data_IF_248441648948
#
_entry.id   IF_248441648948
#
_cell.length_a   1.000
_cell.length_b   1.000
_cell.length_c   1.000
_cell.angle_alpha   90.00
_cell.angle_beta   90.00
_cell.angle_gamma   90.00
#
_symmetry.space_group_name_H-M   'P 1'
#
loop_
_entity.id
_entity.type
_entity.pdbx_description
1 polymer ?
#
# COMPACT_ATOMS: atom_id res chain seq x y z
N UNK A 1 -27.55 7.76 -12.78
CA UNK A 1 -26.68 6.51 -13.06
C UNK A 1 -25.91 6.37 -12.03
N UNK A 2 -25.26 5.77 -10.84
CA UNK A 2 -23.71 5.58 -10.43
C UNK A 2 -22.91 4.85 -11.23
N UNK A 3 -22.16 5.30 -11.94
CA UNK A 3 -21.22 4.08 -12.12
C UNK A 3 -21.07 3.66 -11.10
N UNK A 4 -20.44 2.34 -10.84
CA UNK A 4 -19.60 0.92 -9.98
C UNK A 4 -18.65 1.50 -10.54
N UNK A 5 -17.65 2.82 -9.82
CA UNK A 5 -16.22 3.55 -9.94
C UNK A 5 -15.38 2.99 -10.30
N UNK A 6 -15.58 1.27 -10.16
CA UNK A 6 -14.07 0.61 -10.14
C UNK A 6 -13.80 0.96 -8.62
N UNK A 7 -13.71 1.15 -7.84
CA UNK A 7 -13.34 1.49 -6.43
C UNK A 7 -12.90 0.06 -5.30
N UNK A 8 -12.33 0.07 -5.04
CA UNK A 8 -11.76 -0.66 -4.34
C UNK A 8 -12.34 -0.49 -2.96
N UNK A 9 -13.21 -1.15 -2.31
CA UNK A 9 -13.93 -0.70 -1.28
C UNK A 9 -13.59 -1.82 0.13
N UNK A 10 -13.42 -2.81 -0.56
CA UNK A 10 -12.33 -3.94 0.59
C UNK A 10 -11.38 -4.74 0.02
N UNK A 11 -10.63 -5.18 0.75
CA UNK A 11 -9.15 -5.68 0.83
C UNK A 11 -9.24 -7.32 0.15
N UNK A 12 -10.15 -7.68 -0.17
CA UNK A 12 -10.57 -9.11 -0.52
C UNK A 12 -10.37 -8.99 -2.21
N UNK A 13 -10.48 -7.60 -2.59
CA UNK A 13 -10.89 -7.44 -4.38
C UNK A 13 -9.46 -7.30 -4.99
N UNK A 14 -8.33 -7.02 -3.74
CA UNK A 14 -7.31 -6.79 -4.73
C UNK A 14 -6.52 -7.98 -5.14
N UNK A 15 -7.27 -8.95 -5.07
CA UNK A 15 -6.57 -9.92 -6.43
C UNK A 15 -6.63 -10.53 -7.39
N UNK A 16 -8.19 -9.51 -7.53
CA UNK A 16 -8.78 -9.64 -8.85
C UNK A 16 -8.24 -8.24 -9.44
N UNK A 17 -7.87 -7.29 -8.52
CA UNK A 17 -7.67 -5.72 -9.37
C UNK A 17 -6.25 -5.99 -9.39
N UNK A 18 -5.30 -6.65 -9.12
CA UNK A 18 -3.93 -6.42 -9.59
C UNK A 18 -3.28 -7.05 -10.48
N UNK A 19 -4.59 -8.19 -11.29
CA UNK A 19 -4.37 -8.75 -12.18
C UNK A 19 -4.68 -8.11 -13.56
N UNK A 20 -5.88 -7.15 -13.05
CA UNK A 20 -6.36 -6.10 -13.83
C UNK A 20 -5.32 -4.76 -14.11
N UNK A 21 -4.28 -4.59 -13.56
CA UNK A 21 -3.33 -3.59 -13.54
C UNK A 21 -2.21 -3.84 -14.50
N UNK A 22 -1.88 -5.14 -14.87
CA UNK A 22 -1.24 -5.84 -15.71
C UNK A 22 -1.73 -6.36 -17.24
N UNK A 23 -3.18 -6.40 -16.95
CA UNK A 23 -3.74 -6.58 -18.25
C UNK A 23 -3.29 -7.04 -19.79
N UNK A 24 -3.03 -5.17 -19.89
CA UNK A 24 -2.67 -5.07 -21.40
C UNK A 24 -1.08 -5.80 -21.48
N UNK A 25 -0.37 -5.60 -21.16
CA UNK A 25 1.30 -6.19 -20.83
C UNK A 25 1.28 -7.78 -21.05
N UNK A 26 -0.11 -8.54 -20.34
CA UNK A 26 -0.32 -10.14 -20.96
C UNK A 26 -0.28 -10.26 -21.97
N UNK A 27 -0.60 -9.30 -23.01
CA UNK A 27 -0.55 -9.45 -24.50
C UNK A 27 0.69 -8.38 -25.31
N UNK A 28 0.57 -6.85 -24.95
CA UNK A 28 1.77 -6.33 -25.40
C UNK A 28 3.69 -6.64 -25.00
N UNK A 29 3.66 -7.29 -23.70
CA UNK A 29 4.93 -7.23 -23.61
C UNK A 29 4.53 -8.85 -22.54
N UNK A 30 4.81 -9.96 -22.89
CA UNK A 30 4.56 -10.92 -21.65
C UNK A 30 5.38 -11.31 -20.91
N UNK A 31 7.21 -11.09 -21.42
CA UNK A 31 8.07 -10.88 -20.76
C UNK A 31 8.07 -9.75 -19.64
N UNK A 32 7.95 -8.60 -19.88
CA UNK A 32 7.76 -8.03 -18.89
C UNK A 32 6.69 -7.67 -17.64
N UNK A 33 5.62 -8.72 -18.06
CA UNK A 33 3.99 -9.29 -17.45
C UNK A 33 4.67 -10.25 -16.39
N UNK A 34 5.09 -11.32 -16.73
CA UNK A 34 5.34 -12.09 -15.87
C UNK A 34 6.36 -11.37 -14.69
N UNK A 35 7.61 -10.60 -15.40
CA UNK A 35 8.43 -9.88 -14.49
C UNK A 35 7.66 -9.37 -13.33
N UNK A 36 6.83 -8.22 -13.88
CA UNK A 36 5.87 -7.76 -13.02
C UNK A 36 5.06 -7.89 -11.89
N UNK A 37 4.20 -9.16 -12.66
CA UNK A 37 3.23 -10.29 -11.70
C UNK A 37 4.37 -10.71 -10.78
N UNK A 38 5.29 -10.64 -10.50
CA UNK A 38 6.12 -11.50 -9.12
C UNK A 38 5.79 -10.64 -8.06
N UNK A 39 6.10 -8.94 -8.31
CA UNK A 39 6.01 -7.91 -7.61
C UNK A 39 4.65 -7.42 -7.28
N UNK A 40 3.87 -7.13 -8.33
CA UNK A 40 2.45 -6.22 -8.35
C UNK A 40 1.31 -7.38 -8.36
N UNK A 41 1.05 -8.50 -8.67
CA UNK A 41 0.20 -9.21 -8.49
C UNK A 41 -0.12 -10.34 -7.08
N UNK A 42 -1.24 -9.97 -6.14
CA UNK A 42 -1.27 -10.09 -5.00
C UNK A 42 -2.28 -11.28 -5.08
N UNK A 43 -2.06 -12.52 -4.19
CA UNK A 43 -2.50 -13.60 -4.17
C UNK A 43 -3.49 -13.45 -2.76
N UNK A 44 -4.54 -14.21 -2.46
CA UNK A 44 -5.48 -14.27 -1.56
C UNK A 44 -4.61 -15.19 -0.69
N UNK A 45 -4.61 -14.96 0.55
CA UNK A 45 -3.90 -15.49 1.74
C UNK A 45 -3.98 -17.13 1.97
N UNK A 46 -3.37 -17.64 1.49
CA UNK A 46 -3.37 -19.21 1.65
C UNK A 46 -2.81 -20.01 3.02
N UNK A 47 -2.76 -18.88 4.05
CA UNK A 47 -2.05 -19.17 5.42
C UNK A 47 -2.01 -17.94 6.44
N UNK A 48 -2.77 -18.16 7.50
CA UNK A 48 -3.01 -16.89 8.16
C UNK A 48 -1.41 -16.88 8.79
N UNK A 49 -0.74 -15.45 8.55
CA UNK A 49 0.49 -15.37 9.61
C UNK A 49 0.10 -14.29 10.38
N UNK A 50 0.39 -14.77 12.02
CA UNK A 50 0.14 -13.72 13.12
C UNK A 50 1.83 -13.01 12.92
N UNK A 51 2.00 -11.89 12.89
CA UNK A 51 2.56 -10.96 13.04
C UNK A 51 2.84 -10.56 15.10
N UNK A 52 1.53 -10.55 15.38
CA UNK A 52 1.73 -10.12 16.76
C UNK A 52 2.02 -8.47 16.79
N UNK A 53 1.67 -8.08 15.62
CA UNK A 53 1.98 -6.20 15.42
C UNK A 53 0.57 -5.67 15.84
N UNK A 54 0.70 -4.23 16.30
CA UNK A 54 -0.71 -3.51 16.52
C UNK A 54 -1.86 -2.69 15.33
N UNK A 55 -2.42 -2.23 15.19
CA UNK A 55 -2.89 -1.83 13.88
C UNK A 55 -3.39 -2.62 12.88
N UNK A 56 -3.88 -4.06 13.17
CA UNK A 56 -4.94 -5.08 12.80
C UNK A 56 -3.72 -5.26 11.57
N UNK A 57 -2.69 -5.30 11.00
CA UNK A 57 -1.64 -6.08 10.34
C UNK A 57 -1.78 -7.37 10.59
N UNK A 58 -2.29 -8.25 11.16
CA UNK A 58 -2.64 -9.53 11.02
C UNK A 58 -3.75 -9.72 10.63
N UNK A 59 -4.84 -8.91 10.74
CA UNK A 59 -6.34 -9.17 10.11
C UNK A 59 -6.16 -8.76 8.48
N UNK A 60 -5.39 -7.62 7.97
CA UNK A 60 -4.72 -7.81 6.77
C UNK A 60 -4.05 -8.67 5.82
N UNK A 61 -3.13 -9.43 6.37
CA UNK A 61 -2.38 -10.67 5.86
C UNK A 61 -2.99 -11.76 6.56
N UNK A 62 -4.49 -11.96 6.91
CA UNK A 62 -5.18 -13.49 6.68
C UNK A 62 -6.19 -13.00 5.10
N UNK A 63 -6.05 -11.92 4.90
CA UNK A 63 -7.26 -11.90 3.33
C UNK A 63 -6.21 -11.96 2.41
N UNK A 64 -4.76 -10.94 2.60
CA UNK A 64 -4.13 -11.14 1.19
C UNK A 64 -2.68 -11.61 1.37
N UNK A 65 -1.61 -12.07 0.60
CA UNK A 65 -0.34 -12.51 0.45
C UNK A 65 0.16 -10.98 0.35
N UNK A 66 0.77 -10.13 0.87
CA UNK A 66 1.92 -9.20 0.72
C UNK A 66 3.55 -9.39 0.74
N UNK A 67 3.87 -10.75 0.89
CA UNK A 67 4.98 -11.13 0.59
C UNK A 67 5.92 -10.67 -0.46
N UNK A 68 6.82 -9.84 -0.17
CA UNK A 68 7.56 -9.53 -1.53
C UNK A 68 6.46 -8.73 -2.86
N UNK A 69 5.31 -7.89 -2.35
CA UNK A 69 4.57 -7.17 -3.04
C UNK A 69 4.59 -5.64 -2.68
N UNK A 70 4.10 -5.28 -3.69
CA UNK A 70 4.22 -3.64 -4.10
C UNK A 70 2.39 -3.55 -4.07
N UNK A 71 2.00 -2.15 -3.91
CA UNK A 71 0.94 -1.77 -4.21
C UNK A 71 1.02 -0.04 -4.39
N UNK A 72 1.60 0.09 -5.80
CA UNK A 72 1.57 1.75 -6.31
C UNK A 72 2.92 2.10 -5.41
N UNK A 73 3.22 3.03 -5.04
CA UNK A 73 4.10 3.55 -4.27
C UNK A 73 4.30 2.72 -2.62
N UNK A 74 3.52 2.11 -2.17
CA UNK A 74 3.87 1.06 -1.06
C UNK A 74 4.51 -0.17 -1.31
N UNK A 75 6.28 0.03 -0.67
CA UNK A 75 6.46 -1.66 -0.60
C UNK A 75 6.34 -2.49 0.26
N UNK A 76 5.87 -3.35 0.48
CA UNK A 76 5.65 -4.42 1.89
C UNK A 76 7.18 -4.71 2.47
N UNK A 77 7.48 -4.74 3.31
CA UNK A 77 8.73 -5.24 4.07
C UNK A 77 9.65 -5.69 2.91
N UNK A 78 10.64 -5.32 2.58
CA UNK A 78 11.46 -5.31 0.98
C UNK A 78 13.13 -6.38 1.91
N UNK A 79 12.97 -6.84 2.75
CA UNK A 79 13.75 -7.13 3.13
C UNK A 79 13.57 -9.32 2.95
N UNK A 80 14.50 -9.63 2.77
CA UNK A 80 14.26 -10.63 2.95
C UNK A 80 13.76 -11.82 3.63
N UNK A 81 12.97 -13.03 3.43
CA UNK A 81 12.26 -13.76 4.32
C UNK A 81 11.64 -14.50 3.92
N UNK A 82 11.17 -15.67 4.98
CA UNK A 82 10.81 -16.89 4.60
C UNK A 82 9.22 -16.31 4.57
N UNK A 83 8.83 -15.71 5.67
CA UNK A 83 7.12 -15.62 5.31
C UNK A 83 7.10 -13.81 5.98
N UNK A 84 5.50 -13.16 5.78
CA UNK A 84 5.68 -11.73 6.15
C UNK A 84 6.44 -11.19 7.62
N UNK A 85 6.39 -12.47 8.89
CA UNK A 85 6.86 -11.78 10.16
C UNK A 85 8.48 -11.58 10.04
N UNK A 86 8.87 -12.53 8.97
CA UNK A 86 10.38 -12.29 9.35
C UNK A 86 10.91 -11.75 8.15
N UNK A 87 10.49 -11.10 6.96
CA UNK A 87 10.33 -9.88 6.48
C UNK A 87 10.49 -8.63 7.28
N UNK A 88 8.93 -8.91 8.18
CA UNK A 88 9.10 -7.20 8.64
C UNK A 88 9.60 -6.95 9.68
N UNK A 89 10.34 -8.10 10.41
CA UNK A 89 11.27 -8.36 11.72
C UNK A 89 12.57 -7.28 11.21
N UNK A 90 13.19 -8.28 9.59
CA UNK A 90 14.22 -7.81 8.81
C UNK A 90 14.38 -6.48 8.58
N UNK A 91 13.25 -6.22 8.24
CA UNK A 91 13.23 -4.22 7.86
C UNK A 91 13.06 -3.84 8.37
N UNK A 92 12.54 -3.65 9.66
CA UNK A 92 12.31 -3.32 11.17
C UNK A 92 13.75 -3.00 11.52
N UNK A 93 14.33 -3.96 11.87
CA UNK A 93 16.21 -3.89 12.62
C UNK A 93 16.76 -3.29 11.49
N UNK A 94 16.43 -3.55 9.90
CA UNK A 94 17.62 -2.27 9.09
C UNK A 94 17.49 -0.70 9.46
N UNK A 95 16.14 -0.28 9.57
CA UNK A 95 15.80 1.06 9.31
C UNK A 95 16.02 1.44 10.95
N UNK A 96 16.28 0.79 11.62
CA UNK A 96 16.94 1.25 13.32
C UNK A 96 18.13 1.20 13.16
N UNK A 97 19.20 0.91 12.20
CA UNK A 97 20.25 1.13 12.12
C UNK A 97 20.74 2.81 12.02
N UNK A 98 19.58 3.24 10.95
CA UNK A 98 19.59 4.59 10.89
C UNK A 98 18.69 5.54 12.21
N UNK A 99 17.49 5.02 12.19
CA UNK A 99 16.22 6.25 12.72
C UNK A 99 16.48 4.95 14.09
N UNK A 100 16.36 5.68 15.39
CA UNK A 100 16.11 5.36 16.77
C UNK A 100 14.55 6.27 16.57
N UNK A 101 13.19 5.02 16.61
CA UNK A 101 12.51 6.00 16.67
C UNK A 101 11.68 5.47 17.83
N UNK A 102 11.98 4.94 18.73
CA UNK A 102 11.91 4.11 20.37
C UNK A 102 10.98 2.64 19.63
N UNK A 103 10.62 1.93 20.97
CA UNK A 103 10.24 0.22 20.84
C UNK A 103 8.79 0.05 20.45
N UNK A 104 8.02 1.57 20.60
CA UNK A 104 6.51 1.68 20.16
C UNK A 104 5.54 1.42 18.82
N UNK A 105 6.88 1.64 18.05
CA UNK A 105 6.66 1.19 16.02
C UNK A 105 7.13 0.08 15.74
N UNK A 106 6.71 -0.24 14.59
CA UNK A 106 7.13 -1.15 13.96
C UNK A 106 7.39 -0.70 12.19
N UNK A 107 8.44 -0.48 11.97
CA UNK A 107 8.65 -0.46 9.99
C UNK A 107 8.10 -1.78 9.12
N UNK A 108 7.50 -1.59 8.34
CA UNK A 108 6.38 -2.77 7.93
C UNK A 108 6.49 -2.30 6.07
N UNK A 109 7.35 -1.07 6.09
CA UNK A 109 7.51 -1.32 4.09
C UNK A 109 8.38 0.33 3.64
N UNK A 110 8.57 0.33 2.63
CA UNK A 110 8.93 1.71 2.16
C UNK A 110 7.60 2.18 1.66
N UNK A 111 8.03 3.68 1.35
CA UNK A 111 7.18 4.57 0.25
C UNK A 111 8.52 5.21 -0.26
N UNK A 112 8.03 5.81 -1.61
CA UNK A 112 8.52 6.95 -2.07
C UNK A 112 9.05 8.06 -1.13
N UNK A 113 8.28 8.53 0.11
CA UNK A 113 8.59 9.66 0.59
C UNK A 113 9.54 8.96 1.94
N UNK A 114 9.40 7.51 2.70
CA UNK A 114 10.18 7.18 3.59
C UNK A 114 9.15 6.17 4.39
N UNK A 115 10.08 5.71 5.23
CA UNK A 115 9.57 4.38 5.89
C UNK A 115 8.07 4.38 6.62
N UNK A 116 7.12 3.48 6.30
CA UNK A 116 5.77 3.01 6.81
C UNK A 116 5.96 2.33 7.85
N UNK A 117 5.29 2.84 8.77
CA UNK A 117 5.83 2.31 10.68
C UNK A 117 4.35 1.96 10.73
N UNK A 118 3.77 0.80 11.39
CA UNK A 118 2.74 0.88 12.44
C UNK A 118 3.22 1.03 13.93
N UNK A 119 1.78 1.84 14.54
CA UNK A 119 1.81 1.77 15.69
C UNK A 119 0.18 1.33 16.47
N UNK A 120 0.42 0.89 17.59
CA UNK A 120 -0.63 0.97 18.96
C UNK A 120 -1.80 2.27 18.38
N UNK A 121 -1.24 3.47 17.36
CA UNK A 121 -2.15 4.85 17.22
C UNK A 121 -2.73 4.49 16.27
N UNK A 122 -2.25 3.41 14.81
CA UNK A 122 -2.35 3.49 13.37
C UNK A 122 -0.94 3.36 12.70
N UNK A 123 -1.12 3.57 11.59
CA UNK A 123 -0.40 3.67 10.48
C UNK A 123 0.62 4.94 10.49
N UNK A 124 1.71 5.03 10.13
CA UNK A 124 2.14 6.25 10.28
C UNK A 124 3.25 6.14 9.30
N UNK A 125 3.93 7.39 8.90
CA UNK A 125 4.82 7.56 7.65
C UNK A 125 6.07 8.25 8.13
N UNK A 126 7.02 7.67 8.60
CA UNK A 126 8.39 8.75 8.38
C UNK A 126 9.02 9.32 7.13
N UNK A 127 8.59 10.36 7.09
CA UNK A 127 8.89 11.41 6.10
C UNK A 127 10.25 12.12 6.13
N UNK A 128 11.11 10.82 5.49
CA UNK A 128 12.91 11.44 4.79
C UNK A 128 12.77 12.36 3.97
N UNK A 129 12.29 12.74 3.46
CA UNK A 129 12.28 13.90 2.02
C UNK A 129 12.13 15.16 2.34
N UNK A 130 11.53 15.22 3.95
CA UNK A 130 10.95 16.39 4.41
C UNK A 130 12.30 16.83 5.21
N UNK A 131 12.47 18.45 5.16
CA UNK A 131 13.99 19.27 5.86
C UNK A 131 13.43 19.47 7.07
N UNK A 132 13.39 19.62 8.38
CA UNK A 132 13.85 18.35 8.71
C UNK A 132 12.76 17.14 8.52
N UNK A 133 12.92 16.02 8.11
CA UNK A 133 12.38 14.66 8.90
C UNK A 133 11.25 14.84 9.67
N UNK A 134 10.42 14.10 9.24
CA UNK A 134 9.09 14.32 10.61
C UNK A 134 8.03 13.21 10.37
N UNK A 135 7.61 12.68 11.42
CA UNK A 135 6.42 11.84 11.25
C UNK A 135 4.84 12.25 10.96
N UNK A 136 4.27 11.54 10.30
CA UNK A 136 3.19 11.46 9.61
C UNK A 136 2.12 10.55 9.99
N UNK A 137 0.97 10.83 10.63
CA UNK A 137 -0.12 10.01 10.77
C UNK A 137 -0.77 9.31 9.12
N UNK A 138 -1.17 8.37 8.59
CA UNK A 138 -1.31 7.66 7.33
C UNK A 138 -2.74 7.59 7.43
N UNK A 139 -2.67 6.19 8.57
CA UNK A 139 -4.15 5.64 8.95
C UNK A 139 -4.68 5.31 10.57
N UNK A 140 -5.56 4.93 10.65
CA UNK A 140 -6.02 4.36 12.24
C UNK A 140 -5.54 2.65 12.15
N UNK A 141 -5.78 1.96 11.09
CA UNK A 141 -5.83 0.83 10.85
C UNK A 141 -4.75 0.56 9.44
N UNK A 142 -4.45 -0.70 9.12
CA UNK A 142 -3.36 -0.91 7.96
C UNK A 142 -4.54 -1.57 7.17
N UNK A 143 -5.38 -1.82 6.90
CA UNK A 143 -6.58 -2.13 6.09
C UNK A 143 -6.90 -0.94 5.55
N UNK A 144 -7.25 -0.16 5.70
CA UNK A 144 -7.66 1.40 5.46
C UNK A 144 -6.67 2.19 4.57
N UNK A 145 -5.63 1.67 5.30
CA UNK A 145 -3.91 2.16 4.66
C UNK A 145 -4.19 1.74 3.05
N UNK A 146 -4.15 -0.29 3.33
CA UNK A 146 -4.03 -0.43 2.12
C UNK A 146 -4.50 -0.43 0.75
N UNK A 147 -6.24 -0.02 1.06
CA UNK A 147 -7.38 0.06 0.47
C UNK A 147 -7.28 1.11 -0.14
N UNK A 148 -6.46 2.20 0.80
CA UNK A 148 -6.10 3.64 0.02
C UNK A 148 -5.06 3.78 -0.83
N UNK A 149 -4.08 2.91 -0.67
CA UNK A 149 -3.00 2.92 -1.61
C UNK A 149 -3.57 2.06 -2.73
N UNK A 150 -4.34 0.72 -3.02
CA UNK A 150 -4.46 0.43 -3.82
C UNK A 150 -4.98 1.39 -4.78
N UNK A 151 -6.37 2.22 -4.16
CA UNK A 151 -7.49 2.80 -5.01
C UNK A 151 -6.22 4.04 -5.66
N UNK A 152 -5.14 4.77 -5.17
CA UNK A 152 -4.20 5.56 -5.77
C UNK A 152 -3.57 4.88 -6.66
N UNK A 153 -3.11 3.56 -6.53
CA UNK A 153 -2.59 2.80 -7.66
C UNK A 153 -3.40 2.58 -8.84
N UNK A 154 -4.58 2.19 -8.28
CA UNK A 154 -5.82 2.04 -9.44
C UNK A 154 -5.91 3.35 -10.36
N UNK A 155 -6.31 4.28 -10.19
CA UNK A 155 -6.34 5.43 -10.06
C UNK A 155 -5.45 6.04 -11.52
N UNK A 156 -4.17 6.40 -10.63
CA UNK A 156 -2.99 6.90 -11.08
C UNK A 156 -2.95 6.15 -12.66
N UNK A 157 -3.27 4.53 -12.96
CA UNK A 157 -3.27 4.06 -13.96
C UNK A 157 -4.67 4.29 -15.26
N UNK A 158 -5.35 4.27 -14.32
CA UNK A 158 -6.41 4.83 -15.55
C UNK A 158 -6.87 5.81 -15.81
N UNK A 159 -6.23 6.96 -14.88
CA UNK A 159 -6.49 8.26 -14.76
C UNK A 159 -5.19 8.93 -15.98
N UNK A 160 -4.18 8.97 -14.97
CA UNK A 160 -2.94 9.43 -15.14
C UNK A 160 -2.15 9.12 -16.42
N UNK A 161 -1.61 7.56 -16.48
CA UNK A 161 -1.21 6.69 -17.48
C UNK A 161 -2.04 6.63 -18.63
N UNK A 162 -3.21 5.83 -18.61
CA UNK A 162 -3.83 5.61 -19.90
C UNK A 162 -4.79 6.60 -20.19
N UNK A 163 -5.16 8.05 -19.76
CA UNK A 163 -6.43 9.33 -19.80
C UNK A 163 -5.82 10.04 -19.79
N UNK A 164 -4.31 10.96 -18.92
CA UNK A 164 -3.66 11.98 -18.40
C UNK A 164 -5.27 12.84 -18.54
N UNK A 165 -5.55 12.00 -17.64
CA UNK A 165 -6.63 12.77 -16.87
C UNK A 165 -6.46 13.34 -15.43
N UNK A 166 -5.79 14.36 -14.64
CA UNK A 166 -5.60 14.87 -13.57
C UNK A 166 -6.69 15.20 -12.67
N UNK A 167 -7.89 15.83 -13.54
CA UNK A 167 -9.43 15.84 -12.71
C UNK A 167 -9.89 14.49 -12.37
N UNK A 168 -9.95 13.87 -13.20
CA UNK A 168 -10.56 12.45 -12.58
C UNK A 168 -9.56 11.63 -11.26
N UNK A 169 -8.39 12.42 -12.06
CA UNK A 169 -7.38 11.39 -11.00
C UNK A 169 -7.61 11.77 -9.51
N UNK A 170 -7.62 13.37 -8.78
CA UNK A 170 -8.24 14.28 -8.16
C UNK A 170 -9.65 13.93 -7.67
N UNK A 171 -11.13 13.34 -8.62
CA UNK A 171 -11.99 13.12 -8.06
C UNK A 171 -12.16 11.18 -7.87
N UNK A 172 -11.41 10.91 -8.17
CA UNK A 172 -11.23 9.54 -7.26
C UNK A 172 -10.83 9.20 -5.91
N UNK A 173 -9.32 10.47 -5.68
CA UNK A 173 -8.96 10.63 -4.11
C UNK A 173 -10.46 10.63 -3.26
N UNK A 174 -10.99 11.90 -4.17
CA UNK A 174 -12.54 12.72 -2.81
C UNK A 174 -13.64 11.13 -2.74
N UNK A 175 -13.74 10.38 -3.63
CA UNK A 175 -14.50 9.49 -4.09
C UNK A 175 -13.94 8.33 -2.89
N UNK A 176 -12.89 7.80 -2.81
CA UNK A 176 -12.19 6.82 -2.03
C UNK A 176 -11.96 7.30 -0.81
N UNK A 177 -11.93 8.63 -0.25
CA UNK A 177 -11.90 9.87 1.20
C UNK A 177 -13.67 9.89 1.67
N UNK A 178 -14.60 9.84 1.05
CA UNK A 178 -16.62 9.50 1.31
C UNK A 178 -16.54 7.99 1.33
N UNK A 179 -15.73 6.95 1.41
CA UNK A 179 -15.90 5.34 1.74
C UNK A 179 -16.06 5.37 3.44
N UNK A 180 -17.12 5.34 4.18
CA UNK A 180 -17.21 4.76 4.94
C UNK A 180 -15.56 3.97 6.03
N UNK A 181 -15.08 3.58 5.17
CA UNK A 181 -14.41 2.37 5.68
C UNK A 181 -12.88 3.37 5.89
N UNK A 182 -12.72 4.65 4.90
CA UNK A 182 -11.65 5.34 5.24
C UNK A 182 -11.83 6.62 6.32
N UNK A 183 -12.85 6.60 7.23
CA UNK A 183 -12.87 7.49 7.69
C UNK A 183 -11.47 7.10 8.91
N UNK A 184 -10.79 8.74 8.92
CA UNK A 184 -9.59 8.78 9.71
C UNK A 184 -8.16 8.17 9.09
N UNK A 185 -8.46 8.34 7.79
CA UNK A 185 -7.11 7.76 6.83
C UNK A 185 -7.54 8.86 5.74
N UNK A 186 -5.55 9.32 5.81
CA UNK A 186 -5.12 10.15 4.89
C UNK A 186 -5.21 9.95 3.50
N UNK A 187 -6.47 10.11 3.01
CA UNK A 187 -5.99 9.65 1.38
C UNK A 187 -5.46 10.74 0.76
N UNK A 188 -5.74 11.72 1.00
CA UNK A 188 -5.44 12.75 0.11
C UNK A 188 -3.27 13.04 0.34
N UNK A 189 -3.34 12.60 1.40
CA UNK A 189 -1.64 12.54 1.72
C UNK A 189 -1.42 11.15 0.05
N UNK A 190 -2.02 9.80 0.61
CA UNK A 190 -1.81 8.51 0.39
C UNK A 190 -1.29 9.20 -1.64
N UNK A 191 -2.61 9.50 -2.13
CA UNK A 191 -2.69 9.94 -3.49
C UNK A 191 -1.71 10.54 -4.05
N UNK A 192 -1.74 12.06 -3.05
CA UNK A 192 0.05 12.45 -3.26
C UNK A 192 1.49 12.14 -3.58
N UNK A 193 1.42 11.07 -2.56
CA UNK A 193 2.88 10.34 -2.85
C UNK A 193 2.51 8.90 -3.51
N UNK A 194 1.39 8.32 -4.07
CA UNK A 194 1.77 8.13 -5.21
C UNK A 194 1.73 8.37 -6.71
N UNK A 195 1.53 9.65 -6.84
CA UNK A 195 1.80 10.76 -8.04
C UNK A 195 3.16 11.47 -8.27
N UNK A 196 3.65 11.17 -6.95
CA UNK A 196 5.45 11.80 -6.98
C UNK A 196 6.52 10.58 -6.97
N UNK A 197 6.28 9.81 -6.80
CA UNK A 197 6.72 8.54 -6.94
C UNK A 197 6.60 7.59 -8.05
#
# INVERSE_FOLDING_TARGET
>A
MGRDDGMIDHLSALPARSQEWLAVLKITDPVLHAELAETIVIAPAATPVATGLPAGVDTALAVVDLTDKEIGAFRFAPAAGRDARERITAHDARIREDFDTGEDIVFVGDHDAGHVFVSLQGVGLLDIVAQPPRIRALAHDFTGFLIAQANACDAYKRCLVQATDLAGYHAAAEACAALPAMAGVEVATIFDAQRRG
#
